data_IF_761218271257
#
_entry.id   IF_761218271257
#
_cell.length_a   1.000
_cell.length_b   1.000
_cell.length_c   1.000
_cell.angle_alpha   90.00
_cell.angle_beta   90.00
_cell.angle_gamma   90.00
#
_symmetry.space_group_name_H-M   'P 1'
#
loop_
_entity.id
_entity.type
_entity.pdbx_description
1 polymer ?
#
# COMPACT_ATOMS: atom_id res chain seq x y z
N UNK A 1 -0.22 -18.49 -7.18
CA UNK A 1 -1.30 -19.66 -7.44
C UNK A 1 -1.25 -21.10 -7.62
N UNK A 2 -0.69 -21.55 -7.33
CA UNK A 2 -0.22 -23.08 -8.17
C UNK A 2 -0.51 -24.38 -7.28
N UNK A 3 -0.71 -23.83 -5.61
CA UNK A 3 -1.60 -25.00 -4.87
C UNK A 3 -2.84 -25.02 -4.48
N UNK A 4 -3.98 -24.45 -5.51
CA UNK A 4 -4.94 -24.33 -4.68
C UNK A 4 -5.35 -23.44 -3.52
N UNK A 5 -4.93 -22.98 -3.60
CA UNK A 5 -4.81 -21.49 -2.12
C UNK A 5 -5.61 -20.31 -2.95
N UNK A 6 -6.47 -19.69 -2.41
CA UNK A 6 -7.13 -18.43 -3.15
C UNK A 6 -6.48 -17.29 -3.20
N UNK A 7 -6.81 -15.95 -3.81
CA UNK A 7 -6.21 -15.23 -4.41
C UNK A 7 -5.89 -14.14 -3.51
N UNK A 8 -6.81 -14.09 -2.52
CA UNK A 8 -6.35 -13.32 -0.87
C UNK A 8 -5.19 -14.02 -0.59
N UNK A 9 -5.18 -15.44 -0.21
CA UNK A 9 -3.97 -15.75 0.07
C UNK A 9 -3.01 -15.40 -0.78
N UNK A 10 -2.67 -15.18 -2.12
CA UNK A 10 -1.83 -14.50 -2.52
C UNK A 10 -0.89 -13.94 -2.33
N UNK A 11 -2.16 -12.40 -2.49
CA UNK A 11 -2.22 -11.23 -2.18
C UNK A 11 -1.20 -10.85 -0.60
N UNK A 12 -1.83 -11.43 0.06
CA UNK A 12 -1.44 -11.59 1.98
C UNK A 12 -0.22 -12.23 1.67
N UNK A 13 0.59 -13.36 0.63
CA UNK A 13 1.48 -13.76 1.21
C UNK A 13 2.50 -13.13 0.46
N UNK A 14 1.90 -12.52 -0.66
CA UNK A 14 3.30 -11.95 -1.76
C UNK A 14 3.84 -10.87 -0.76
N UNK A 15 3.04 -9.60 0.17
CA UNK A 15 2.95 -8.44 0.74
C UNK A 15 3.87 -8.91 1.94
N UNK A 16 3.59 -9.84 2.53
CA UNK A 16 4.69 -10.37 3.91
C UNK A 16 5.73 -10.78 3.01
N UNK A 17 5.79 -11.31 2.40
CA UNK A 17 7.59 -11.53 2.07
C UNK A 17 8.26 -10.42 1.73
N UNK A 18 7.52 -9.08 1.39
CA UNK A 18 8.37 -7.57 1.83
C UNK A 18 8.22 -7.29 3.02
N UNK A 19 7.31 -7.41 3.88
CA UNK A 19 7.34 -7.18 5.20
C UNK A 19 8.35 -7.62 6.27
N UNK A 20 8.70 -8.92 5.54
CA UNK A 20 9.98 -9.88 6.49
C UNK A 20 10.92 -9.46 5.97
N UNK A 21 11.60 -8.44 4.84
CA UNK A 21 12.96 -8.18 4.32
C UNK A 21 13.39 -7.28 5.15
N UNK A 22 13.51 -7.56 5.77
CA UNK A 22 14.67 -6.11 6.58
C UNK A 22 15.56 -5.00 6.28
N UNK A 23 16.06 -5.35 4.78
CA UNK A 23 16.21 -4.46 4.24
C UNK A 23 15.55 -3.24 3.35
N UNK A 24 14.43 -3.98 3.13
CA UNK A 24 13.66 -2.45 3.08
C UNK A 24 13.32 -1.51 4.21
N UNK A 25 12.83 -0.34 3.69
CA UNK A 25 12.88 0.69 4.29
C UNK A 25 12.00 1.59 4.40
N UNK A 26 10.80 0.84 4.03
CA UNK A 26 9.09 1.74 3.72
C UNK A 26 8.14 0.57 3.90
N UNK A 27 8.40 -0.86 3.83
CA UNK A 27 7.60 -1.92 4.38
C UNK A 27 7.66 -2.58 5.67
N UNK A 28 7.63 -2.74 6.82
CA UNK A 28 7.29 -3.85 7.62
C UNK A 28 8.26 -3.35 8.56
N UNK A 29 9.04 -3.94 9.64
CA UNK A 29 9.90 -3.73 10.48
C UNK A 29 11.28 -3.16 10.69
N UNK A 30 11.55 -3.39 9.16
CA UNK A 30 12.75 -2.50 8.15
C UNK A 30 12.55 -0.99 7.79
N UNK A 31 11.47 -0.80 8.04
CA UNK A 31 10.92 0.28 8.07
C UNK A 31 11.67 1.47 8.75
N UNK A 32 11.38 2.99 8.15
CA UNK A 32 12.03 4.28 8.58
C UNK A 32 10.97 4.59 9.59
N UNK A 33 11.52 4.88 10.97
CA UNK A 33 10.28 5.11 12.06
C UNK A 33 9.89 6.74 11.62
N UNK A 34 8.83 6.90 12.89
CA UNK A 34 8.52 8.12 13.23
C UNK A 34 9.30 8.94 13.51
N UNK A 35 9.23 10.13 13.75
CA UNK A 35 10.54 11.38 14.32
C UNK A 35 10.82 11.19 16.08
N UNK A 36 9.62 10.60 16.26
CA UNK A 36 9.95 10.18 17.77
C UNK A 36 10.91 8.60 18.12
N UNK A 37 11.00 8.06 16.87
CA UNK A 37 11.88 6.71 16.67
C UNK A 37 10.83 5.48 16.87
N UNK A 38 9.53 5.39 16.55
CA UNK A 38 8.83 4.24 16.27
C UNK A 38 8.69 4.05 15.24
N UNK A 39 8.47 2.94 15.01
CA UNK A 39 8.39 1.74 13.29
C UNK A 39 7.07 1.48 13.92
N UNK A 40 6.74 2.18 13.23
CA UNK A 40 4.60 1.90 13.11
C UNK A 40 4.07 1.57 11.37
N UNK A 41 3.35 0.52 12.20
CA UNK A 41 2.49 -0.11 10.39
C UNK A 41 1.53 -0.19 10.04
N UNK A 42 1.21 -0.22 8.97
CA UNK A 42 -0.48 0.19 8.48
C UNK A 42 -0.26 -0.58 6.91
N UNK A 43 -1.22 -1.18 7.26
CA UNK A 43 -1.88 -2.31 6.09
C UNK A 43 -3.79 -2.46 6.47
N UNK A 44 -3.86 -3.04 4.81
CA UNK A 44 -5.21 -3.48 4.87
C UNK A 44 -5.25 -4.32 3.24
N UNK A 45 -6.81 -5.17 3.45
CA UNK A 45 -6.57 -6.24 2.64
C UNK A 45 -8.48 -6.22 2.43
N UNK A 46 -8.57 -6.51 0.89
CA UNK A 46 -10.11 -6.75 0.56
C UNK A 46 -10.51 -7.84 -0.32
N UNK A 47 -11.34 -8.39 0.10
CA UNK A 47 -11.90 -9.46 -1.39
C UNK A 47 -12.11 -9.01 -2.30
N UNK A 48 -13.15 -9.76 -3.31
CA UNK A 48 -14.14 -9.62 -3.94
C UNK A 48 -15.30 -9.14 -4.24
N UNK A 49 -15.72 -9.92 -2.63
CA UNK A 49 -17.29 -10.03 -2.18
C UNK A 49 -17.76 -8.58 -1.62
N UNK A 50 -16.21 -7.73 -0.93
CA UNK A 50 -16.29 -6.33 -0.53
C UNK A 50 -15.75 -6.86 1.22
N UNK A 51 -15.63 -7.51 1.48
CA UNK A 51 -15.07 -8.17 2.53
C UNK A 51 -13.64 -7.26 2.79
N UNK A 52 -13.22 -6.98 3.79
CA UNK A 52 -12.30 -5.68 3.97
C UNK A 52 -11.65 -6.13 5.38
N UNK A 53 -10.34 -5.63 5.96
CA UNK A 53 -9.53 -5.49 6.84
C UNK A 53 -8.62 -4.81 7.12
N UNK A 54 -8.46 -3.94 7.96
CA UNK A 54 -7.62 -3.00 8.09
C UNK A 54 -6.47 -2.81 9.77
N UNK A 55 -5.14 -2.38 9.74
CA UNK A 55 -4.88 -2.25 10.95
C UNK A 55 -4.33 -0.45 10.83
N UNK A 56 -4.28 0.16 11.37
CA UNK A 56 -3.12 1.01 11.50
C UNK A 56 -2.41 1.45 12.80
N UNK A 57 -1.13 1.96 12.23
CA UNK A 57 -0.34 2.48 13.26
C UNK A 57 -0.21 1.26 14.26
N UNK A 58 0.19 0.29 13.71
CA UNK A 58 0.63 -0.87 14.88
C UNK A 58 1.91 -0.76 14.75
N UNK A 59 2.93 -1.66 16.56
CA UNK A 59 4.20 -1.78 16.71
C UNK A 59 4.48 -2.82 16.82
N UNK A 60 6.22 -3.25 16.20
CA UNK A 60 6.58 -4.62 16.45
C UNK A 60 5.60 -6.07 16.15
N UNK A 61 4.76 -5.73 15.43
CA UNK A 61 4.10 -6.83 14.44
C UNK A 61 4.85 -6.91 13.28
N UNK A 62 5.40 -8.27 12.97
CA UNK A 62 6.14 -8.28 11.66
C UNK A 62 5.37 -8.44 10.38
N UNK A 63 3.85 -8.68 10.85
CA UNK A 63 2.65 -9.19 9.65
C UNK A 63 1.40 -8.73 9.56
N UNK A 64 1.48 -6.94 9.93
CA UNK A 64 0.63 -6.22 9.76
C UNK A 64 -0.25 -6.68 9.01
N UNK A 65 -0.05 -7.07 7.38
CA UNK A 65 -1.59 -7.43 6.73
C UNK A 65 -1.96 -8.46 7.41
N UNK A 66 -1.58 -9.62 7.95
CA UNK A 66 -2.21 -10.56 8.23
C UNK A 66 -3.41 -10.37 9.74
N UNK A 67 -2.49 -9.48 10.27
CA UNK A 67 -3.21 -8.94 10.98
C UNK A 67 -4.79 -8.31 10.91
N UNK A 68 -4.55 -7.25 9.78
CA UNK A 68 -5.55 -6.69 8.96
C UNK A 68 -6.71 -7.72 8.25
N UNK A 69 -5.78 -8.70 7.66
CA UNK A 69 -6.99 -10.26 6.94
C UNK A 69 -7.72 -10.62 8.60
N UNK A 70 -6.84 -10.73 9.85
CA UNK A 70 -8.01 -11.72 11.02
C UNK A 70 -8.93 -10.63 11.61
N UNK A 71 -8.08 -9.21 11.00
CA UNK A 71 -9.58 -8.16 11.71
C UNK A 71 -10.99 -8.54 10.70
N UNK A 72 -10.72 -8.37 9.36
CA UNK A 72 -11.27 -8.97 8.33
C UNK A 72 -12.17 -10.03 9.33
N UNK A 73 -11.73 -11.18 9.10
CA UNK A 73 -12.09 -12.23 9.46
C UNK A 73 -13.02 -13.12 10.97
N UNK A 74 -12.04 -12.32 11.35
CA UNK A 74 -12.30 -12.82 13.20
C UNK A 74 -13.40 -11.44 14.05
N UNK A 75 -13.56 -10.34 13.18
CA UNK A 75 -14.63 -9.52 13.76
C UNK A 75 -15.54 -8.87 13.11
N UNK A 76 -16.24 -8.32 13.64
CA UNK A 76 -17.55 -7.53 12.67
C UNK A 76 -16.94 -5.99 12.75
N UNK A 77 -15.61 -5.58 12.50
CA UNK A 77 -15.29 -4.75 12.65
C UNK A 77 -14.21 -4.18 10.75
N UNK A 78 -13.65 -3.26 10.83
CA UNK A 78 -13.03 -3.36 9.49
C UNK A 78 -11.66 -2.79 9.81
N UNK A 79 -11.77 -2.07 10.63
CA UNK A 79 -10.13 -1.46 11.01
C UNK A 79 -10.24 -1.25 12.39
N UNK A 80 -8.95 -1.47 12.75
CA UNK A 80 -7.83 -1.39 14.52
C UNK A 80 -7.06 -0.84 14.20
N UNK A 81 -6.84 0.46 15.01
CA UNK A 81 -5.71 1.17 15.31
C UNK A 81 -4.86 0.87 16.75
N UNK A 82 -3.80 1.36 16.92
CA UNK A 82 -2.73 1.88 17.62
C UNK A 82 -3.08 0.73 18.94
N UNK A 83 -2.50 0.79 20.14
CA UNK A 83 -3.14 -0.11 21.43
C UNK A 83 -4.44 -1.02 21.55
N UNK A 84 -5.46 -0.52 20.54
CA UNK A 84 -6.33 -1.39 20.53
C UNK A 84 -6.15 -2.49 19.34
N UNK A 85 -6.00 -2.54 18.41
CA UNK A 85 -4.98 -3.26 17.48
C UNK A 85 -4.18 -4.50 18.03
N UNK A 86 -2.99 -3.74 18.78
CA UNK A 86 -1.97 -4.77 19.36
C UNK A 86 -2.46 -5.60 20.40
N UNK A 87 -3.75 -5.35 21.36
CA UNK A 87 -3.83 -5.77 21.96
C UNK A 87 -5.20 -6.98 21.61
N UNK A 88 -5.88 -7.20 20.61
CA UNK A 88 -6.31 -7.68 20.60
C UNK A 88 -5.47 -8.73 18.77
N UNK A 89 -4.59 -8.23 18.52
CA UNK A 89 -3.54 -9.18 18.24
C UNK A 89 -3.26 -10.36 18.29
N UNK A 90 -2.71 -9.98 20.07
CA UNK A 90 -1.93 -10.49 21.12
C UNK A 90 -2.84 -11.69 21.58
N UNK A 91 -4.10 -11.11 21.69
CA UNK A 91 -5.36 -12.19 22.12
C UNK A 91 -5.37 -13.17 21.20
N UNK A 92 -5.21 -12.71 19.79
CA UNK A 92 -5.74 -13.74 18.07
C UNK A 92 -4.80 -14.12 18.61
N UNK A 93 -3.28 -14.08 19.01
CA UNK A 93 -1.81 -15.53 18.69
C UNK A 93 -0.87 -14.77 17.89
N UNK A 94 -1.12 -13.66 17.54
CA UNK A 94 -0.09 -12.92 16.68
C UNK A 94 0.71 -12.30 17.97
N UNK A 95 2.26 -12.41 17.57
CA UNK A 95 3.29 -11.99 18.79
C UNK A 95 4.50 -10.95 18.13
N UNK A 96 4.68 -10.03 19.32
CA UNK A 96 5.24 -9.11 19.01
C UNK A 96 7.04 -9.83 18.51
N UNK A 97 7.45 -8.88 18.14
CA UNK A 97 9.37 -9.08 17.51
C UNK A 97 9.67 -7.99 17.66
N UNK A 98 10.39 -8.49 19.10
CA UNK A 98 11.76 -7.28 19.42
C UNK A 98 12.51 -6.93 18.20
N UNK A 99 13.04 -6.12 18.02
CA UNK A 99 14.28 -5.64 16.87
C UNK A 99 14.65 -4.47 16.96
N UNK A 100 16.44 -4.73 16.87
CA UNK A 100 16.89 -3.82 17.03
C UNK A 100 17.77 -4.11 15.54
N UNK A 101 17.23 -2.50 14.78
CA UNK A 101 18.46 -2.19 14.11
C UNK A 101 19.32 -1.37 14.12
N UNK A 102 20.18 -1.14 14.08
CA UNK A 102 21.68 -0.60 14.18
C UNK A 102 21.37 0.77 13.64
N UNK A 103 21.24 0.31 12.16
CA UNK A 103 21.45 1.26 10.84
C UNK A 103 20.03 1.76 10.75
N UNK A 104 19.00 1.76 10.97
CA UNK A 104 17.88 2.19 11.10
C UNK A 104 17.53 3.12 12.48
N UNK A 105 18.33 3.18 13.32
CA UNK A 105 18.54 3.60 14.63
C UNK A 105 19.57 5.18 14.49
N UNK A 106 20.40 4.85 13.68
CA UNK A 106 21.38 5.47 13.32
C UNK A 106 21.08 6.60 12.32
N UNK A 107 20.20 5.82 11.18
CA UNK A 107 19.77 6.95 10.24
C UNK A 107 18.82 8.18 11.08
N UNK A 108 17.96 7.47 12.11
CA UNK A 108 17.24 8.29 12.57
C UNK A 108 17.82 9.63 13.50
N UNK A 109 18.93 9.31 14.25
CA UNK A 109 19.90 9.64 14.80
C UNK A 109 20.36 10.51 13.95
N UNK A 110 20.89 10.82 12.99
CA UNK A 110 21.79 11.51 11.99
C UNK A 110 20.51 12.32 11.28
N UNK A 111 19.44 11.83 11.14
CA UNK A 111 17.85 13.01 11.13
C UNK A 111 17.41 13.60 12.06
N UNK A 112 17.76 13.44 13.18
CA UNK A 112 17.30 14.41 14.70
C UNK A 112 18.19 15.46 14.46
N UNK A 113 19.34 15.71 14.02
CA UNK A 113 20.67 17.11 14.10
C UNK A 113 19.70 17.86 13.24
N UNK A 114 19.29 17.67 12.19
CA UNK A 114 18.40 18.75 11.68
C UNK A 114 16.67 19.04 11.51
N UNK A 115 16.56 17.85 11.80
CA UNK A 115 14.75 17.61 12.15
C UNK A 115 14.04 18.05 10.90
N UNK A 116 14.43 18.35 9.65
CA UNK A 116 14.12 18.89 8.73
C UNK A 116 12.78 17.87 8.25
N UNK A 117 11.73 17.96 8.27
CA UNK A 117 10.83 17.06 7.66
C UNK A 117 10.24 17.67 6.49
N UNK A 118 10.83 16.71 5.50
CA UNK A 118 10.75 16.69 3.67
C UNK A 118 10.40 15.64 3.12
N UNK A 119 9.27 15.13 3.14
CA UNK A 119 8.73 13.48 3.14
C UNK A 119 9.02 13.35 1.56
N UNK A 120 10.47 13.52 0.76
CA UNK A 120 10.54 13.81 -0.68
C UNK A 120 10.56 11.64 -1.19
N UNK A 121 9.39 11.27 -1.80
CA UNK A 121 8.98 10.62 -2.36
C UNK A 121 9.86 10.61 -3.54
N UNK A 122 11.00 9.76 -3.27
CA UNK A 122 11.47 9.84 -4.75
C UNK A 122 11.59 8.79 -5.85
N UNK A 123 11.38 8.51 -7.01
CA UNK A 123 11.65 7.53 -7.78
C UNK A 123 11.88 6.07 -7.50
N UNK A 124 12.84 6.26 -6.90
CA UNK A 124 13.57 4.75 -6.33
C UNK A 124 12.97 4.61 -4.74
N UNK A 125 12.34 5.02 -4.03
CA UNK A 125 11.99 4.57 -2.62
C UNK A 125 10.44 5.12 -3.25
N UNK A 126 9.55 4.11 -3.20
CA UNK A 126 8.15 4.18 -3.06
C UNK A 126 8.00 3.85 -1.75
N UNK A 127 6.81 4.21 -0.58
CA UNK A 127 6.93 4.50 0.33
C UNK A 127 5.85 3.00 0.86
N UNK A 128 5.45 2.25 0.02
CA UNK A 128 4.58 1.48 0.15
C UNK A 128 4.67 0.61 -1.02
N UNK A 129 4.18 -1.01 -0.29
CA UNK A 129 3.88 -1.70 -2.08
C UNK A 129 2.71 -2.23 -1.45
N UNK A 130 1.65 -2.05 -2.72
CA UNK A 130 0.27 -2.54 -2.93
C UNK A 130 0.31 -4.13 -3.71
N UNK A 131 -0.30 -5.09 -3.76
CA UNK A 131 -0.75 -5.55 -4.46
C UNK A 131 -2.09 -6.09 -4.68
N UNK A 132 -2.45 -6.18 -6.38
CA UNK A 132 -3.66 -6.94 -6.54
C UNK A 132 -3.87 -8.08 -7.59
N UNK A 133 -4.50 -8.66 -7.64
CA UNK A 133 -4.45 -10.31 -8.04
C UNK A 133 -5.77 -11.00 -8.80
N UNK A 134 -5.74 -11.72 -9.28
CA UNK A 134 -7.15 -12.15 -10.26
C UNK A 134 -6.65 -13.33 -10.27
N UNK A 135 -7.57 -14.35 -9.58
CA UNK A 135 -7.37 -16.30 -9.82
C UNK A 135 -8.04 -16.55 -11.05
N UNK A 136 -7.79 -17.57 -11.57
CA UNK A 136 -9.03 -18.77 -12.74
C UNK A 136 -10.14 -18.49 -12.79
N UNK A 137 -10.82 -18.07 -11.71
CA UNK A 137 -12.50 -18.11 -11.09
C UNK A 137 -12.96 -16.69 -11.78
N UNK A 138 -12.01 -15.79 -11.98
CA UNK A 138 -12.44 -14.12 -12.14
C UNK A 138 -12.43 -13.59 -10.29
N UNK A 139 -12.03 -14.04 -9.50
CA UNK A 139 -12.02 -13.72 -8.19
C UNK A 139 -10.93 -12.53 -7.85
N UNK A 140 -10.73 -11.72 -7.47
CA UNK A 140 -10.12 -10.15 -7.52
C UNK A 140 -9.76 -10.37 -5.97
N UNK A 141 -8.74 -10.38 -5.41
CA UNK A 141 -7.92 -9.37 -4.31
C UNK A 141 -7.09 -8.60 -4.13
N UNK A 142 -6.75 -8.15 -3.21
CA UNK A 142 -5.58 -7.26 -2.75
C UNK A 142 -5.13 -6.70 -1.43
N UNK A 143 -3.87 -6.21 -1.70
CA UNK A 143 -3.25 -5.99 -0.35
C UNK A 143 -2.65 -4.70 -0.11
N UNK A 144 -2.15 -4.36 0.79
CA UNK A 144 -1.56 -2.75 0.47
C UNK A 144 -0.98 -2.54 2.37
N UNK A 145 0.03 -2.50 2.23
CA UNK A 145 1.41 -2.63 3.60
C UNK A 145 2.37 -1.27 3.61
N UNK A 146 3.18 -0.88 4.39
CA UNK A 146 3.80 -0.11 4.88
C UNK A 146 4.35 0.41 5.62
N UNK A 147 4.99 0.99 6.88
CA UNK A 147 5.86 1.38 7.40
C UNK A 147 5.75 3.35 7.05
N UNK A 148 4.60 3.89 6.59
CA UNK A 148 4.24 5.36 6.05
C UNK A 148 5.89 5.57 5.62
N UNK A 149 5.32 7.22 5.51
CA UNK A 149 6.60 8.21 5.67
C UNK A 149 7.68 8.25 6.56
N UNK A 150 8.72 8.32 6.25
CA UNK A 150 9.70 8.53 7.28
C UNK A 150 9.99 9.85 8.17
N UNK A 151 10.13 9.57 9.49
CA UNK A 151 10.22 10.73 10.19
C UNK A 151 8.47 11.33 10.61
N UNK A 152 7.57 10.53 9.79
CA UNK A 152 6.19 11.42 10.27
C UNK A 152 6.19 11.66 11.72
N UNK A 153 4.96 12.39 11.59
CA UNK A 153 4.77 12.40 12.80
C UNK A 153 4.22 11.32 13.52
N UNK A 154 4.29 11.69 14.79
CA UNK A 154 3.64 10.18 15.74
C UNK A 154 2.16 10.17 15.70
N UNK A 155 1.55 9.04 15.36
CA UNK A 155 0.13 9.09 15.27
C UNK A 155 0.13 9.57 13.82
N UNK A 156 0.47 10.03 12.68
CA UNK A 156 0.70 10.09 11.22
C UNK A 156 -0.12 8.47 10.47
N UNK A 157 -1.22 8.69 10.01
CA UNK A 157 -1.49 7.36 9.01
C UNK A 157 -1.68 7.69 7.59
N UNK A 158 -1.07 6.84 6.63
CA UNK A 158 -1.69 7.00 5.22
C UNK A 158 -2.63 6.61 4.79
N UNK A 159 -2.54 6.48 3.30
CA UNK A 159 -3.50 5.48 2.30
C UNK A 159 -3.40 4.40 2.55
N UNK A 160 -2.18 3.70 2.69
CA UNK A 160 -2.63 2.14 3.07
C UNK A 160 -3.19 1.81 3.73
N UNK A 161 -3.52 2.01 4.78
CA UNK A 161 -4.88 0.73 5.36
C UNK A 161 -5.88 1.55 5.28
N UNK A 162 -6.47 2.37 4.27
CA UNK A 162 -7.80 2.95 4.48
C UNK A 162 -8.43 2.90 2.93
N UNK A 163 -9.21 1.43 3.07
CA UNK A 163 -9.88 0.90 2.28
C UNK A 163 -10.83 2.57 1.49
N UNK A 164 -10.51 1.85 -0.42
CA UNK A 164 -10.85 3.27 -0.94
C UNK A 164 -9.87 4.30 -1.03
N UNK A 165 -8.55 4.33 -0.54
CA UNK A 165 -8.04 5.58 -0.47
C UNK A 165 -6.39 4.42 -1.45
N UNK A 166 -6.17 3.39 -0.64
CA UNK A 166 -4.81 3.04 -0.48
C UNK A 166 -4.85 1.76 -1.41
N UNK A 167 -6.28 0.95 -1.27
CA UNK A 167 -6.47 -0.43 -1.88
C UNK A 167 -7.92 0.17 -1.84
N UNK A 168 -8.28 -0.52 -3.60
CA UNK A 168 -9.92 -1.10 -3.82
C UNK A 168 -10.34 -2.20 -4.09
N UNK A 169 -11.39 -3.30 -3.86
CA UNK A 169 -11.71 -3.90 -4.80
C UNK A 169 -12.66 -4.08 -5.02
N UNK A 170 -13.47 -4.36 -6.01
CA UNK A 170 -14.52 -4.71 -6.76
C UNK A 170 -15.54 -6.17 -7.29
N UNK A 171 -15.40 -6.88 -6.92
CA UNK A 171 -15.75 -7.76 -8.18
C UNK A 171 -16.22 -7.69 -9.13
N UNK A 172 -17.19 -6.96 -9.50
CA UNK A 172 -17.66 -6.64 -10.54
C UNK A 172 -17.00 -5.62 -11.32
N UNK A 173 -16.20 -4.99 -11.40
CA UNK A 173 -15.49 -4.02 -11.86
C UNK A 173 -13.90 -4.43 -11.88
N UNK A 174 -13.09 -4.23 -10.89
CA UNK A 174 -11.62 -4.36 -10.97
C UNK A 174 -11.11 -4.09 -9.54
N UNK A 175 -10.02 -4.13 -9.46
CA UNK A 175 -9.00 -3.43 -8.25
C UNK A 175 -8.05 -2.70 -8.51
N UNK A 176 -7.53 -1.60 -7.68
CA UNK A 176 -6.85 -0.71 -7.45
C UNK A 176 -5.54 -0.39 -6.53
N UNK A 177 -4.68 -0.56 -6.30
CA UNK A 177 -4.10 0.21 -5.22
C UNK A 177 -2.86 1.16 -5.82
N UNK A 178 -2.36 2.00 -4.80
CA UNK A 178 -1.81 3.26 -4.80
C UNK A 178 -0.51 3.32 -3.60
N UNK A 179 0.47 3.84 -4.11
CA UNK A 179 1.73 4.37 -3.66
C UNK A 179 1.99 5.38 -3.24
N UNK A 180 2.82 6.10 -2.34
CA UNK A 180 3.35 7.71 -2.56
C UNK A 180 3.24 8.41 -1.45
N UNK A 181 2.76 9.73 -2.30
CA UNK A 181 2.53 10.95 -0.81
C UNK A 181 0.95 10.44 -0.34
N UNK A 182 1.28 9.55 0.36
CA UNK A 182 -0.77 9.09 0.81
C UNK A 182 -1.58 9.93 1.53
N UNK A 183 -1.08 11.46 1.70
CA UNK A 183 -2.11 12.79 1.82
C UNK A 183 -2.84 13.02 0.59
N UNK A 184 -1.96 12.81 -0.44
CA UNK A 184 -3.04 13.29 -2.01
C UNK A 184 -3.81 12.04 -2.35
N UNK A 185 -3.06 10.83 -2.17
CA UNK A 185 -4.01 9.35 -2.47
C UNK A 185 -5.53 9.79 -1.71
N UNK A 186 -4.96 9.88 -0.34
CA UNK A 186 -6.54 9.80 0.42
C UNK A 186 -7.71 11.01 0.42
N UNK A 187 -7.01 12.06 -0.15
CA UNK A 187 -7.64 13.96 -0.36
C UNK A 187 -8.58 13.29 -1.40
N UNK A 188 -7.92 12.32 -2.28
CA UNK A 188 -9.14 11.81 -3.76
C UNK A 188 -9.89 10.94 -3.67
N UNK A 189 -10.08 10.00 -2.52
CA UNK A 189 -10.11 8.82 -2.69
C UNK A 189 -9.83 8.06 -4.03
N UNK A 190 -8.12 8.03 -4.29
CA UNK A 190 -7.96 7.24 -5.12
C UNK A 190 -8.13 5.89 -5.75
N UNK A 191 -7.58 4.42 -5.19
CA UNK A 191 -8.17 3.72 -5.38
C UNK A 191 -9.30 3.36 -6.05
N UNK A 192 -10.18 4.05 -5.09
CA UNK A 192 -11.76 3.58 -4.99
C UNK A 192 -12.41 4.85 -6.13
N UNK A 193 -11.68 5.90 -6.63
CA UNK A 193 -11.89 6.86 -7.62
C UNK A 193 -11.47 5.95 -9.42
N UNK A 194 -10.00 5.68 -9.13
CA UNK A 194 -9.75 4.68 -10.10
C UNK A 194 -10.80 3.38 -11.04
N UNK A 195 -10.92 2.41 -9.69
CA UNK A 195 -12.14 1.76 -9.71
C UNK A 195 -13.16 1.91 -10.58
N UNK A 196 -13.81 3.30 -9.95
CA UNK A 196 -15.05 3.34 -10.27
C UNK A 196 -15.54 4.18 -11.67
N UNK A 197 -14.07 4.99 -12.28
CA UNK A 197 -13.30 5.25 -13.36
C UNK A 197 -14.03 3.92 -14.59
N UNK A 198 -12.96 2.75 -13.96
CA UNK A 198 -13.19 1.31 -14.70
C UNK A 198 -14.77 1.07 -14.69
N UNK A 199 -15.65 1.11 -13.63
CA UNK A 199 -17.02 1.06 -13.84
C UNK A 199 -17.54 1.89 -14.97
N UNK A 200 -17.01 2.94 -15.03
CA UNK A 200 -17.61 3.89 -15.90
C UNK A 200 -17.37 3.53 -17.64
N UNK A 201 -16.34 2.19 -17.40
CA UNK A 201 -15.76 2.07 -18.91
C UNK A 201 -14.58 2.28 -19.21
N UNK A 202 -13.82 3.08 -18.62
CA UNK A 202 -12.21 3.13 -18.94
C UNK A 202 -11.59 2.08 -18.91
N UNK A 203 -10.37 2.01 -19.29
CA UNK A 203 -9.35 1.02 -19.42
C UNK A 203 -8.45 1.07 -18.49
N UNK A 204 -8.36 0.52 -17.45
CA UNK A 204 -7.33 0.15 -16.30
C UNK A 204 -6.51 1.57 -16.11
N UNK A 205 -5.21 1.80 -17.51
CA UNK A 205 -4.58 2.58 -17.54
C UNK A 205 -5.20 4.19 -17.79
N UNK A 206 -5.86 4.54 -18.50
CA UNK A 206 -6.77 5.66 -18.43
C UNK A 206 -7.38 6.14 -17.18
N UNK A 207 -8.19 5.21 -16.45
CA UNK A 207 -8.70 5.19 -15.21
C UNK A 207 -7.62 5.89 -13.93
N UNK A 208 -6.09 5.06 -14.08
CA UNK A 208 -5.13 5.27 -13.20
C UNK A 208 -4.37 6.94 -13.42
N UNK A 209 -4.66 7.21 -14.65
CA UNK A 209 -4.09 8.36 -15.17
C UNK A 209 -5.42 9.77 -15.16
N UNK A 210 -6.33 9.21 -15.13
CA UNK A 210 -7.51 10.28 -14.69
C UNK A 210 -7.53 10.63 -13.46
N UNK A 211 -7.27 9.41 -12.07
CA UNK A 211 -7.10 9.56 -10.99
C UNK A 211 -5.70 10.50 -10.53
N UNK A 212 -4.38 10.16 -11.39
CA UNK A 212 -3.61 11.33 -11.35
C UNK A 212 -3.73 12.61 -11.89
N UNK A 213 -4.93 13.48 -12.68
CA UNK A 213 -4.84 14.38 -13.37
C UNK A 213 -5.83 14.66 -12.01
N UNK A 214 -6.45 14.11 -11.43
CA UNK A 214 -7.68 14.92 -10.45
C UNK A 214 -6.46 15.17 -9.32
N UNK A 215 -5.22 14.19 -9.35
CA UNK A 215 -4.71 14.91 -7.92
C UNK A 215 -3.76 16.14 -8.49
N UNK A 216 -3.43 15.86 -9.39
CA UNK A 216 -2.55 17.58 -10.21
C UNK A 216 -3.72 18.48 -10.61
N UNK A 217 -4.58 18.51 -10.52
CA UNK A 217 -5.67 19.77 -10.55
C UNK A 217 -6.05 20.34 -9.35
N UNK A 218 -5.83 19.57 -8.55
CA UNK A 218 -5.96 19.86 -6.79
C UNK A 218 -5.10 20.42 -6.58
N UNK A 219 -3.72 20.83 -6.63
CA UNK A 219 -2.86 21.45 -6.58
C UNK A 219 -1.98 21.48 -7.62
N UNK A 220 -2.39 23.00 -7.76
CA UNK A 220 -1.46 23.57 -9.00
C UNK A 220 0.09 23.47 -8.44
N UNK A 221 1.09 23.44 -8.80
CA UNK A 221 2.60 23.60 -9.02
C UNK A 221 2.93 22.80 -7.80
N UNK A 222 2.41 21.55 -7.69
CA UNK A 222 2.61 20.96 -6.73
C UNK A 222 3.62 19.97 -6.93
N UNK A 223 5.32 20.40 -6.28
CA UNK A 223 6.66 19.41 -6.42
C UNK A 223 7.32 18.27 -5.41
N UNK A 224 8.31 17.35 -5.88
CA UNK A 224 8.42 16.46 -4.76
C UNK A 224 7.50 15.69 -4.06
N UNK A 225 6.61 15.64 -5.11
CA UNK A 225 5.61 14.63 -4.52
C UNK A 225 5.45 13.68 -5.77
N UNK A 226 5.05 12.17 -5.30
CA UNK A 226 4.99 11.54 -6.22
C UNK A 226 3.62 10.58 -5.74
N UNK A 227 2.54 10.20 -6.76
CA UNK A 227 2.19 9.22 -6.29
C UNK A 227 1.63 8.05 -7.93
N UNK A 228 1.36 6.70 -7.24
CA UNK A 228 1.53 5.92 -8.45
C UNK A 228 0.14 4.89 -8.28
N UNK A 229 -0.50 5.14 -8.92
CA UNK A 229 -1.74 4.22 -8.84
C UNK A 229 -1.53 2.49 -10.35
N UNK A 230 -2.04 1.62 -9.44
CA UNK A 230 -2.05 0.23 -10.69
C UNK A 230 -3.36 0.01 -10.32
N UNK A 231 -3.85 -0.68 -11.64
CA UNK A 231 -5.23 -1.19 -11.62
C UNK A 231 -5.29 -2.63 -12.50
N UNK A 232 -6.26 -3.70 -11.83
CA UNK A 232 -6.38 -4.69 -12.76
C UNK A 232 -7.95 -5.00 -12.66
N UNK A 233 -8.38 -5.59 -13.45
CA UNK A 233 -9.85 -6.15 -13.61
C UNK A 233 -9.74 -7.23 -13.76
N UNK A 234 -10.63 -8.21 -14.09
CA UNK A 234 -11.24 -9.98 -13.98
C UNK A 234 -10.67 -10.36 -15.01
N UNK A 235 -10.78 -9.44 -16.25
CA UNK A 235 -10.34 -10.38 -17.23
C UNK A 235 -8.61 -10.39 -17.97
N UNK A 236 -7.99 -9.62 -16.86
CA UNK A 236 -6.89 -9.71 -16.76
C UNK A 236 -6.21 -8.16 -17.68
N UNK A 237 -6.95 -7.24 -18.08
CA UNK A 237 -6.74 -6.26 -18.29
C UNK A 237 -6.37 -5.32 -17.34
N UNK A 238 -4.82 -4.97 -17.17
CA UNK A 238 -3.99 -4.12 -16.34
C UNK A 238 -3.72 -2.46 -17.25
N UNK A 239 -3.21 -1.73 -16.17
CA UNK A 239 -2.59 -0.47 -15.70
C UNK A 239 -1.94 0.41 -15.45
N UNK A 240 -1.10 1.13 -15.16
CA UNK A 240 -0.45 2.22 -14.40
C UNK A 240 0.10 3.05 -14.63
N UNK A 241 -0.38 4.29 -13.91
CA UNK A 241 -0.02 5.54 -13.69
C UNK A 241 0.37 6.49 -12.62
N UNK A 242 1.27 7.31 -13.18
CA UNK A 242 2.40 7.97 -11.67
C UNK A 242 2.15 9.90 -12.71
N UNK A 243 2.92 10.32 -11.28
CA UNK A 243 2.61 11.98 -11.60
C UNK A 243 4.18 11.96 -12.03
N UNK A 244 5.34 11.08 -11.63
CA UNK A 244 6.46 11.39 -11.73
C UNK A 244 6.79 10.05 -12.96
N UNK A 245 7.85 10.11 -13.88
CA UNK A 245 8.38 8.84 -13.94
C UNK A 245 9.34 7.63 -13.35
N UNK A 246 9.56 6.50 -13.51
CA UNK A 246 9.98 6.01 -12.82
C UNK A 246 9.43 5.17 -12.22
N UNK A 247 7.76 5.18 -11.37
CA UNK A 247 7.18 3.73 -11.08
C UNK A 247 6.84 3.29 -12.21
N UNK A 248 7.75 1.73 -11.62
CA UNK A 248 6.95 0.61 -12.47
C UNK A 248 6.71 -0.42 -11.29
N UNK A 249 5.98 -1.30 -12.16
CA UNK A 249 5.61 -2.79 -11.39
C UNK A 249 5.40 -3.71 -11.85
N UNK A 250 5.57 -4.95 -10.79
CA UNK A 250 5.63 -6.62 -11.59
C UNK A 250 4.87 -7.10 -11.54
N UNK A 251 4.70 -7.44 -12.89
CA UNK A 251 3.17 -8.14 -13.50
C UNK A 251 3.86 -9.86 -13.59
N UNK A 252 3.07 -10.64 -12.45
CA UNK A 252 3.18 -12.33 -12.89
C UNK A 252 2.29 -12.61 -13.77
N UNK A 253 2.03 -13.51 -14.46
CA UNK A 253 1.32 -14.05 -15.51
C UNK A 253 1.59 -15.50 -15.57
N UNK A 254 1.10 -16.77 -15.98
CA UNK A 254 1.22 -17.71 -16.39
C UNK A 254 2.93 -18.02 -17.27
N UNK A 255 3.08 -16.96 -17.84
CA UNK A 255 3.88 -16.51 -18.63
C UNK A 255 5.63 -16.12 -18.12
N UNK A 256 5.23 -16.08 -17.35
CA UNK A 256 6.55 -15.53 -16.09
C UNK A 256 6.17 -14.11 -15.46
N UNK A 257 7.36 -13.65 -15.02
CA UNK A 257 7.46 -12.42 -14.34
C UNK A 257 7.74 -11.28 -14.93
N UNK A 258 7.51 -10.20 -15.24
CA UNK A 258 8.21 -9.20 -15.91
C UNK A 258 8.14 -7.68 -14.90
N UNK A 259 9.46 -6.73 -15.15
CA UNK A 259 8.84 -5.59 -14.94
C UNK A 259 8.59 -5.10 -15.63
N UNK A 260 7.31 -3.75 -15.50
CA UNK A 260 6.32 -2.75 -16.66
C UNK A 260 6.57 -1.62 -16.38
N UNK A 261 7.14 -0.81 -17.06
CA UNK A 261 7.00 0.55 -16.94
C UNK A 261 5.84 1.29 -17.16
N UNK A 262 5.47 1.82 -16.08
CA UNK A 262 3.98 2.96 -16.07
C UNK A 262 4.49 4.35 -17.04
N UNK A 263 2.82 4.55 -17.41
CA UNK A 263 2.17 5.99 -17.79
C UNK A 263 2.85 6.79 -17.01
N UNK A 264 3.57 8.02 -17.11
CA UNK A 264 3.93 9.04 -16.36
C UNK A 264 3.02 10.64 -17.05
N UNK A 265 2.97 11.84 -16.28
CA UNK A 265 2.73 13.16 -16.33
C UNK A 265 3.60 13.92 -16.51
N UNK A 266 5.00 13.80 -15.97
CA UNK A 266 6.04 14.44 -15.91
C UNK A 266 7.35 13.75 -15.60
N UNK A 267 8.41 13.84 -16.33
CA UNK A 267 9.51 13.84 -16.54
C UNK A 267 10.67 14.01 -15.16
N UNK A 268 11.33 13.22 -14.46
CA UNK A 268 12.30 13.17 -13.54
C UNK A 268 13.18 14.70 -13.72
N UNK A 269 13.37 15.75 -13.32
CA UNK A 269 14.62 16.54 -13.48
C UNK A 269 15.83 15.29 -13.37
#
# INVERSE_FOLDING_TARGET
>A
MGNGGSILDAVELGVAAVESDLTNRSVGLGGRPDRDGHVTLDACIQDHVGRAGAVAFVEHFEHPISIARAVMEKTPHVMLVGDGAERWALENGFQKKELQLPEVRKAWQEWLKTSDYKPVVNVENHDTIGMVGVDAAGRLAGSCTTSGLAYKVHGRVGDSPIIGAGLFVDGEVGAACATGTGELVIRVAGSHTVVELMRQGMEPDAACREAVHRILKQNPGLEDHQVGFLALRADGAHGAHAIYEGFDFALTTDAGTELVRSGFERKGE
#
